data_IF_452480061081
#
_entry.id   IF_452480061081
#
_cell.length_a   1.000
_cell.length_b   1.000
_cell.length_c   1.000
_cell.angle_alpha   90.00
_cell.angle_beta   90.00
_cell.angle_gamma   90.00
#
_symmetry.space_group_name_H-M   'P 1'
#
loop_
_entity.id
_entity.type
_entity.pdbx_description
1 polymer ?
#
# COMPACT_ATOMS: atom_id res chain seq x y z
N UNK A 1 -31.84 44.96 25.96
CA UNK A 1 -32.19 44.83 25.02
C UNK A 1 -30.87 43.44 24.48
N UNK A 2 -31.74 42.28 24.20
CA UNK A 2 -31.17 40.98 23.91
C UNK A 2 -31.12 40.64 22.50
N UNK A 3 -29.78 40.69 21.76
CA UNK A 3 -29.36 40.06 20.37
C UNK A 3 -29.97 39.02 19.82
N UNK A 4 -30.00 38.42 19.65
CA UNK A 4 -29.89 36.92 19.00
C UNK A 4 -29.06 36.11 18.32
N UNK A 5 -28.42 35.37 19.11
CA UNK A 5 -27.14 34.30 19.09
C UNK A 5 -27.66 33.82 17.70
N UNK A 6 -26.21 34.56 17.02
CA UNK A 6 -25.89 34.24 15.63
C UNK A 6 -25.77 32.27 16.07
N UNK A 7 -26.64 31.39 14.96
CA UNK A 7 -26.11 29.85 14.96
C UNK A 7 -25.23 29.91 14.08
N UNK A 8 -24.09 29.45 14.43
CA UNK A 8 -22.65 28.57 14.34
C UNK A 8 -23.17 27.69 13.17
N UNK A 9 -23.38 27.51 11.88
CA UNK A 9 -23.91 26.39 11.45
C UNK A 9 -22.59 25.45 11.51
N UNK A 10 -22.91 24.40 11.76
CA UNK A 10 -22.32 23.18 11.35
C UNK A 10 -21.04 22.92 10.39
N UNK A 11 -20.00 23.11 10.36
CA UNK A 11 -19.14 22.32 9.52
C UNK A 11 -19.66 21.37 8.27
N UNK A 12 -19.82 21.95 7.06
CA UNK A 12 -19.86 20.71 6.27
C UNK A 12 -18.92 20.14 6.18
N UNK A 13 -19.16 18.58 6.25
CA UNK A 13 -18.08 18.01 5.70
C UNK A 13 -17.69 17.64 4.17
N UNK A 14 -16.59 18.42 4.13
CA UNK A 14 -16.35 18.14 2.27
C UNK A 14 -15.54 16.43 2.29
N UNK A 15 -16.74 15.65 2.40
CA UNK A 15 -15.76 14.39 2.26
C UNK A 15 -15.32 14.42 0.52
N UNK A 16 -14.43 14.63 0.40
CA UNK A 16 -13.45 14.34 -1.02
C UNK A 16 -13.25 13.15 -1.00
N UNK A 17 -13.80 12.29 -2.04
CA UNK A 17 -13.34 10.67 -2.37
C UNK A 17 -11.92 10.48 -2.83
N UNK A 18 -10.81 9.87 -1.81
CA UNK A 18 -9.47 9.63 -1.68
C UNK A 18 -9.46 8.04 -2.39
N UNK A 19 -8.91 8.26 -3.52
CA UNK A 19 -8.84 6.64 -4.28
C UNK A 19 -7.80 6.41 -3.96
N UNK A 20 -6.76 6.84 -2.94
CA UNK A 20 -5.49 6.23 -2.93
C UNK A 20 -5.08 4.94 -1.89
N UNK A 21 -6.10 4.83 -1.66
CA UNK A 21 -6.67 3.58 -0.52
C UNK A 21 -6.86 2.07 -1.56
N UNK A 22 -7.65 2.21 -2.71
CA UNK A 22 -6.86 1.23 -3.61
C UNK A 22 -6.06 0.91 -4.77
N UNK A 23 -5.13 1.86 -4.61
CA UNK A 23 -3.72 1.75 -5.45
C UNK A 23 -3.15 -0.23 -5.34
N UNK A 24 -3.24 -0.46 -4.21
CA UNK A 24 -2.23 -1.64 -4.20
C UNK A 24 -2.66 -2.74 -5.30
N UNK A 25 -4.07 -2.95 -5.12
CA UNK A 25 -4.54 -3.83 -6.23
C UNK A 25 -5.19 -3.58 -7.51
N UNK A 26 -5.23 -2.37 -7.98
CA UNK A 26 -5.53 -1.51 -8.86
C UNK A 26 -3.75 -1.59 -9.70
N UNK A 27 -2.77 -1.66 -8.97
CA UNK A 27 -1.76 -1.49 -9.33
C UNK A 27 -1.31 -2.80 -9.86
N UNK A 28 -1.70 -3.77 -9.32
CA UNK A 28 -1.44 -5.53 -9.72
C UNK A 28 -2.20 -5.47 -10.88
N UNK A 29 -3.53 -5.54 -10.71
CA UNK A 29 -4.39 -5.64 -11.70
C UNK A 29 -3.91 -5.24 -13.28
N UNK A 30 -3.01 -3.48 -13.23
CA UNK A 30 -2.51 -3.20 -14.46
C UNK A 30 -1.67 -3.77 -15.05
N UNK A 31 -0.75 -4.25 -13.61
CA UNK A 31 0.81 -5.15 -14.31
C UNK A 31 -0.25 -6.35 -14.97
N UNK A 32 -0.83 -6.90 -14.20
CA UNK A 32 -1.33 -8.26 -15.11
C UNK A 32 -1.98 -8.24 -16.20
N UNK A 33 -2.74 -7.24 -16.63
CA UNK A 33 -3.59 -6.81 -18.10
C UNK A 33 -2.33 -6.21 -18.90
N UNK A 34 -1.20 -5.40 -18.55
CA UNK A 34 -0.37 -5.01 -19.51
C UNK A 34 0.36 -6.13 -19.99
N UNK A 35 1.06 -7.67 -18.98
CA UNK A 35 1.85 -8.38 -18.94
C UNK A 35 0.81 -9.73 -19.65
N UNK A 36 -0.17 -9.81 -19.77
CA UNK A 36 -0.90 -10.75 -19.95
C UNK A 36 -1.31 -10.51 -21.69
N UNK A 37 -1.51 -9.12 -22.13
CA UNK A 37 -1.80 -8.57 -23.45
C UNK A 37 -0.60 -8.87 -24.56
N UNK A 38 0.63 -7.89 -23.65
CA UNK A 38 2.15 -7.95 -24.53
C UNK A 38 2.33 -9.44 -24.73
N UNK A 39 2.67 -10.26 -23.24
CA UNK A 39 2.94 -11.27 -23.67
C UNK A 39 2.46 -12.21 -24.63
N UNK A 40 1.39 -12.68 -24.08
CA UNK A 40 0.51 -13.50 -24.79
C UNK A 40 -0.04 -13.07 -26.34
N UNK A 41 0.01 -11.83 -26.41
CA UNK A 41 -0.29 -11.60 -28.30
C UNK A 41 0.89 -11.44 -28.97
N UNK A 42 2.49 -11.64 -28.46
CA UNK A 42 3.93 -11.82 -28.93
C UNK A 42 3.99 -13.13 -29.20
N UNK A 43 3.44 -13.68 -28.12
CA UNK A 43 4.02 -16.08 -27.81
C UNK A 43 2.85 -16.40 -29.16
N UNK A 44 1.54 -15.71 -29.52
CA UNK A 44 0.67 -15.96 -30.23
C UNK A 44 0.95 -15.45 -31.84
N UNK A 45 1.37 -14.46 -32.08
CA UNK A 45 1.93 -14.12 -33.22
C UNK A 45 3.28 -14.85 -34.26
N UNK A 46 4.03 -15.45 -33.04
CA UNK A 46 5.00 -16.13 -33.53
C UNK A 46 4.84 -17.35 -33.30
N UNK A 47 3.78 -18.18 -32.85
CA UNK A 47 3.74 -19.44 -33.32
C UNK A 47 2.85 -19.40 -34.32
N UNK A 48 1.58 -18.58 -35.20
CA UNK A 48 0.73 -18.44 -35.62
C UNK A 48 1.78 -18.38 -37.40
N UNK A 49 2.95 -17.54 -37.09
CA UNK A 49 3.66 -17.17 -37.84
C UNK A 49 4.48 -18.08 -38.58
N UNK A 50 5.24 -19.46 -37.26
CA UNK A 50 5.62 -20.68 -37.62
C UNK A 50 4.78 -21.40 -38.64
N UNK A 51 3.30 -21.44 -38.95
CA UNK A 51 2.20 -22.31 -40.04
C UNK A 51 1.90 -23.17 -38.89
N UNK A 52 2.02 -23.05 -37.69
CA UNK A 52 0.94 -23.99 -36.86
C UNK A 52 0.01 -24.03 -36.74
N UNK A 53 -0.51 -25.30 -36.87
CA UNK A 53 -2.30 -25.80 -37.36
C UNK A 53 -3.20 -24.97 -35.93
N UNK A 54 -4.03 -24.67 -36.14
CA UNK A 54 -5.02 -24.26 -35.39
C UNK A 54 -5.49 -24.57 -34.09
N UNK A 55 -5.19 -26.13 -34.02
CA UNK A 55 -5.47 -26.32 -32.38
C UNK A 55 -4.11 -26.49 -31.96
N UNK A 56 -3.22 -26.29 -32.24
CA UNK A 56 -1.69 -25.70 -32.19
C UNK A 56 -2.02 -24.65 -31.36
N UNK A 57 -2.42 -23.33 -31.82
CA UNK A 57 -2.10 -22.14 -31.93
C UNK A 57 -3.22 -22.15 -30.44
N UNK A 58 -4.56 -22.81 -30.10
CA UNK A 58 -5.28 -22.80 -29.59
C UNK A 58 -4.75 -23.35 -27.96
N UNK A 59 -4.15 -24.60 -28.07
CA UNK A 59 -3.80 -24.99 -26.77
C UNK A 59 -2.61 -24.12 -26.69
N UNK A 60 -1.61 -23.54 -27.23
CA UNK A 60 -0.76 -22.79 -26.83
C UNK A 60 -1.03 -21.40 -26.13
N UNK A 61 -2.31 -20.92 -27.16
CA UNK A 61 -3.22 -19.69 -26.20
C UNK A 61 -3.28 -20.14 -24.69
N UNK A 62 -4.07 -21.31 -24.35
CA UNK A 62 -5.13 -21.83 -23.30
C UNK A 62 -3.56 -22.01 -22.67
N UNK A 63 -2.61 -22.44 -22.64
CA UNK A 63 -1.34 -22.74 -21.50
C UNK A 63 -0.92 -21.75 -21.24
N UNK A 64 -0.53 -21.13 -22.04
CA UNK A 64 0.17 -19.61 -21.50
C UNK A 64 -0.36 -18.49 -21.19
N UNK A 65 -1.92 -18.73 -21.06
CA UNK A 65 -2.90 -17.65 -20.30
C UNK A 65 -2.74 -18.45 -19.07
N UNK A 66 -3.41 -19.56 -18.86
CA UNK A 66 -3.23 -20.09 -17.53
C UNK A 66 -1.46 -20.18 -16.57
N UNK A 67 -0.74 -20.36 -17.60
CA UNK A 67 0.90 -20.10 -16.87
C UNK A 67 1.09 -18.48 -16.41
N UNK A 68 0.80 -18.28 -17.41
CA UNK A 68 0.84 -16.20 -16.99
C UNK A 68 0.16 -15.47 -15.88
N UNK A 69 -1.13 -16.41 -15.90
CA UNK A 69 -1.59 -15.34 -14.61
C UNK A 69 -1.55 -16.11 -13.99
N UNK A 70 -0.70 -17.32 -13.18
CA UNK A 70 -0.59 -17.81 -12.15
C UNK A 70 0.80 -17.77 -11.88
N UNK A 71 1.95 -17.86 -12.66
CA UNK A 71 3.10 -16.84 -12.27
C UNK A 71 2.79 -15.03 -11.67
N UNK A 72 1.51 -14.19 -12.13
CA UNK A 72 1.51 -13.13 -12.08
C UNK A 72 1.05 -13.14 -10.26
N UNK A 73 -0.17 -13.72 -10.36
CA UNK A 73 -0.52 -14.32 -9.01
C UNK A 73 0.69 -14.48 -7.92
N UNK A 74 1.61 -15.79 -7.94
CA UNK A 74 2.38 -16.58 -7.14
C UNK A 74 3.58 -14.95 -6.92
N UNK A 75 3.94 -14.29 -7.97
CA UNK A 75 4.61 -13.13 -7.87
C UNK A 75 4.48 -11.93 -7.15
N UNK A 76 2.78 -11.74 -7.32
CA UNK A 76 2.28 -10.26 -6.32
C UNK A 76 1.77 -10.97 -5.03
N UNK A 77 1.54 -12.26 -4.95
CA UNK A 77 1.51 -12.65 -3.43
C UNK A 77 2.30 -12.77 -2.46
N UNK A 78 3.80 -13.08 -3.33
CA UNK A 78 4.95 -13.05 -2.38
C UNK A 78 5.47 -11.80 -2.43
N UNK A 79 5.39 -10.67 -4.04
CA UNK A 79 6.03 -9.39 -3.39
C UNK A 79 5.11 -8.42 -2.06
N UNK A 80 3.91 -8.90 -2.19
CA UNK A 80 2.80 -8.21 -1.11
C UNK A 80 3.15 -8.61 0.28
N UNK A 81 3.49 -10.11 0.41
CA UNK A 81 3.87 -10.61 1.48
C UNK A 81 4.49 -10.66 2.12
N UNK A 82 5.71 -10.49 1.11
CA UNK A 82 7.03 -9.57 2.01
C UNK A 82 7.17 -8.68 2.67
N UNK A 83 6.52 -7.25 1.67
CA UNK A 83 6.00 -6.40 2.30
C UNK A 83 5.10 -6.01 3.64
N UNK A 84 4.60 -6.99 4.13
CA UNK A 84 3.76 -7.43 5.41
C UNK A 84 4.87 -7.52 6.37
N UNK A 85 5.50 -8.58 6.03
CA UNK A 85 6.26 -10.10 6.99
C UNK A 85 7.67 -8.27 7.33
N UNK A 86 7.91 -7.38 6.11
CA UNK A 86 9.04 -6.35 6.70
C UNK A 86 8.24 -5.52 7.32
N UNK A 87 6.94 -4.89 7.36
CA UNK A 87 6.34 -4.00 8.03
C UNK A 87 6.26 -4.45 9.78
N UNK A 88 5.66 -5.95 9.90
CA UNK A 88 5.65 -6.49 11.38
C UNK A 88 7.34 -6.76 11.52
N UNK A 89 8.03 -7.20 10.89
CA UNK A 89 9.56 -6.87 11.77
C UNK A 89 10.00 -5.35 12.03
N UNK A 90 9.45 -4.27 11.48
CA UNK A 90 9.69 -3.49 12.03
C UNK A 90 9.34 -3.22 12.80
N UNK A 91 7.51 -3.18 12.85
CA UNK A 91 6.49 -2.66 14.15
C UNK A 91 7.37 -3.46 15.50
N UNK A 92 7.84 -4.62 15.64
CA UNK A 92 8.45 -5.32 16.52
C UNK A 92 9.43 -5.15 16.91
N UNK A 93 10.24 -4.39 15.91
CA UNK A 93 11.67 -3.57 16.52
C UNK A 93 11.01 -2.20 17.11
N UNK A 94 10.15 -1.83 16.53
CA UNK A 94 9.91 -0.30 17.15
C UNK A 94 9.11 -0.75 18.89
N UNK A 95 8.32 -1.29 18.36
CA UNK A 95 8.35 -1.79 20.17
C UNK A 95 8.93 -1.93 21.13
N UNK A 96 9.95 -2.97 21.24
CA UNK A 96 10.94 -2.95 21.48
C UNK A 96 12.22 -1.73 21.39
N UNK A 97 12.32 -1.09 21.13
CA UNK A 97 12.60 0.13 21.01
C UNK A 97 12.38 1.17 22.22
N UNK A 98 10.82 1.04 21.97
CA UNK A 98 9.71 2.11 22.68
C UNK A 98 9.87 1.81 24.06
N UNK A 99 9.70 0.25 24.71
CA UNK A 99 10.48 -0.40 26.36
C UNK A 99 11.96 -0.47 26.42
N UNK A 100 12.83 0.05 25.89
CA UNK A 100 13.72 0.19 26.54
C UNK A 100 14.68 1.32 26.04
N UNK A 101 14.29 2.32 25.92
CA UNK A 101 14.81 3.68 25.24
C UNK A 101 13.42 5.03 24.97
N UNK A 102 12.57 4.30 26.00
CA UNK A 102 11.52 5.93 25.50
C UNK A 102 11.63 7.53 25.18
N UNK A 103 13.38 7.85 26.19
CA UNK A 103 13.55 8.89 26.07
C UNK A 103 14.17 8.95 24.62
N UNK A 104 15.02 8.43 23.66
CA UNK A 104 15.41 8.23 22.65
C UNK A 104 14.61 8.25 21.42
N UNK A 105 13.23 8.10 21.58
CA UNK A 105 12.06 7.17 21.12
C UNK A 105 11.12 8.96 20.95
N UNK A 106 11.16 9.33 21.98
CA UNK A 106 10.75 10.76 21.98
C UNK A 106 11.24 11.88 21.17
N UNK A 107 12.40 11.62 21.36
CA UNK A 107 13.88 12.93 20.47
C UNK A 107 13.38 12.19 18.95
N UNK A 108 13.65 11.19 18.60
CA UNK A 108 13.42 10.63 17.24
C UNK A 108 11.93 11.35 16.77
N UNK A 109 11.07 11.38 17.44
CA UNK A 109 10.20 11.53 17.08
C UNK A 109 9.76 13.40 16.66
N UNK A 110 10.31 13.82 17.87
CA UNK A 110 10.53 14.98 18.39
C UNK A 110 11.12 15.50 16.86
N UNK A 111 12.36 15.05 16.60
CA UNK A 111 12.95 15.24 14.88
C UNK A 111 12.35 15.43 14.49
N UNK A 112 11.96 14.49 13.40
CA UNK A 112 11.25 13.80 12.27
C UNK A 112 10.31 15.33 12.43
N UNK A 113 9.44 15.65 13.39
CA UNK A 113 7.98 16.99 13.53
C UNK A 113 9.17 18.14 12.97
N UNK A 114 10.31 18.12 13.59
CA UNK A 114 11.13 19.67 13.73
C UNK A 114 11.71 19.84 11.72
N UNK A 115 12.11 18.60 11.22
CA UNK A 115 12.35 18.35 10.10
C UNK A 115 11.12 19.09 8.95
N UNK A 116 9.59 18.32 9.83
CA UNK A 116 8.48 18.76 9.21
C UNK A 116 8.28 20.26 9.42
N UNK A 117 8.91 21.28 10.13
CA UNK A 117 8.96 22.61 10.24
C UNK A 117 8.68 22.87 11.23
N UNK A 118 7.99 22.44 12.29
CA UNK A 118 8.32 22.61 13.77
C UNK A 118 9.01 23.22 14.33
N UNK A 119 8.63 24.26 15.16
CA UNK A 119 9.87 24.54 16.22
C UNK A 119 10.15 23.14 17.09
N UNK A 120 11.58 23.22 17.81
CA UNK A 120 11.76 22.50 18.86
C UNK A 120 10.74 21.82 20.08
N UNK A 121 10.11 23.19 20.66
CA UNK A 121 9.39 23.42 21.87
C UNK A 121 8.16 22.81 21.09
N UNK A 122 7.47 23.15 20.22
CA UNK A 122 6.13 22.30 19.50
C UNK A 122 6.28 20.82 19.26
N UNK A 123 7.36 20.55 18.62
CA UNK A 123 7.11 18.96 17.94
C UNK A 123 7.56 18.92 19.65
N UNK A 124 8.46 18.90 20.69
CA UNK A 124 8.44 18.00 21.67
C UNK A 124 6.97 17.34 22.20
N UNK A 125 6.29 18.81 22.22
CA UNK A 125 5.04 18.69 22.92
C UNK A 125 4.04 18.15 21.70
N UNK A 126 4.23 18.09 20.55
CA UNK A 126 3.39 17.00 19.58
C UNK A 126 4.05 15.55 19.87
N UNK A 127 5.32 15.31 19.11
CA UNK A 127 6.11 13.72 20.24
C UNK A 127 4.99 13.26 21.40
N UNK A 128 5.26 13.98 22.37
CA UNK A 128 4.79 13.74 23.88
C UNK A 128 3.55 13.25 23.83
N UNK A 129 2.25 14.08 23.36
CA UNK A 129 1.15 14.17 23.20
C UNK A 129 0.63 12.72 22.40
N UNK A 130 1.28 12.64 21.46
CA UNK A 130 0.92 11.48 20.13
C UNK A 130 1.49 10.34 21.18
N UNK A 131 2.39 10.15 21.56
CA UNK A 131 2.87 8.97 22.20
C UNK A 131 2.10 8.68 23.39
N UNK A 132 2.00 9.83 24.43
CA UNK A 132 0.73 9.35 25.09
C UNK A 132 -1.07 8.41 24.79
N UNK A 133 -0.89 9.09 23.63
CA UNK A 133 -2.07 8.45 22.90
C UNK A 133 -2.07 6.98 22.42
N UNK A 134 -1.04 6.80 21.58
CA UNK A 134 -0.52 5.61 21.30
C UNK A 134 1.04 5.56 20.70
N UNK A 135 1.98 5.39 21.38
CA UNK A 135 3.27 5.80 20.73
C UNK A 135 3.84 4.96 19.45
N UNK A 136 3.38 3.32 19.53
CA UNK A 136 3.47 2.28 18.35
C UNK A 136 2.95 3.39 17.44
N UNK A 137 1.86 3.78 17.12
CA UNK A 137 0.85 3.88 16.06
C UNK A 137 1.38 5.27 15.58
N UNK A 138 2.09 6.60 16.50
CA UNK A 138 2.31 7.37 16.07
C UNK A 138 4.09 6.87 15.61
N UNK A 139 4.92 6.26 15.84
CA UNK A 139 6.04 5.69 15.24
C UNK A 139 5.53 5.43 13.72
N UNK A 140 5.15 4.38 14.00
CA UNK A 140 4.38 3.74 12.49
C UNK A 140 4.17 4.03 11.33
N UNK A 141 3.35 5.48 12.05
CA UNK A 141 2.85 6.65 10.90
C UNK A 141 4.03 7.38 10.36
N UNK A 142 4.15 8.01 11.29
CA UNK A 142 5.21 9.09 11.02
C UNK A 142 6.56 9.04 10.89
N UNK A 143 7.09 7.91 11.08
CA UNK A 143 8.54 7.18 10.83
C UNK A 143 8.74 6.44 10.01
N UNK A 144 8.11 5.14 10.28
CA UNK A 144 8.19 4.18 9.29
C UNK A 144 7.47 4.18 8.08
N UNK A 145 6.44 5.18 7.94
CA UNK A 145 5.53 5.32 6.84
C UNK A 145 4.33 4.14 6.71
N UNK A 146 4.00 3.57 7.63
CA UNK A 146 3.38 2.62 7.89
C UNK A 146 1.92 3.19 8.22
N UNK A 147 0.80 2.98 7.52
CA UNK A 147 -0.35 3.81 7.33
C UNK A 147 -1.55 2.79 6.77
N UNK A 148 -3.07 3.27 7.53
CA UNK A 148 -3.84 1.70 7.37
C UNK A 148 -4.53 2.48 5.32
N UNK A 149 -3.52 3.32 4.95
CA UNK A 149 -3.91 3.67 3.38
C UNK A 149 -3.20 2.37 2.64
N UNK A 150 -2.16 1.82 3.09
CA UNK A 150 -1.37 1.22 2.10
C UNK A 150 -1.08 -0.40 2.59
N UNK A 151 -2.59 -0.92 3.45
CA UNK A 151 -2.39 -1.83 4.72
C UNK A 151 -2.30 -2.96 3.31
N UNK A 152 -0.88 -4.08 2.96
CA UNK A 152 -0.67 -5.17 2.78
C UNK A 152 -2.39 -6.06 2.59
N UNK A 153 -2.10 -6.24 1.71
CA UNK A 153 -3.43 -7.38 0.93
C UNK A 153 -3.22 -8.54 -0.22
N UNK A 154 -1.92 -9.69 0.55
CA UNK A 154 -1.28 -10.07 -0.88
C UNK A 154 -2.27 -11.22 -1.56
N UNK A 155 -3.38 -11.54 -0.44
CA UNK A 155 -4.43 -12.48 -1.88
C UNK A 155 -5.35 -11.58 -3.00
N UNK A 156 -5.54 -10.55 -2.39
CA UNK A 156 -6.92 -9.45 -3.21
C UNK A 156 -5.38 -8.74 -3.98
N UNK A 157 -4.56 -8.73 -4.21
CA UNK A 157 -3.57 -8.19 -5.43
C UNK A 157 -3.07 -9.75 -6.23
N UNK A 158 -2.47 -10.63 -5.93
CA UNK A 158 -3.09 -11.57 -6.63
C UNK A 158 -3.76 -12.23 -7.22
N UNK A 159 -4.87 -12.12 -6.66
CA UNK A 159 -6.23 -12.36 -7.84
C UNK A 159 -6.94 -11.24 -8.30
N UNK A 160 -6.41 -10.23 -8.07
CA UNK A 160 -6.52 -8.81 -9.42
C UNK A 160 -5.76 -9.56 -10.57
N UNK A 161 -4.26 -9.65 -10.12
CA UNK A 161 -3.23 -9.56 -10.81
C UNK A 161 -3.87 -10.52 -11.97
N UNK A 162 -4.29 -11.63 -11.26
CA UNK A 162 -4.28 -13.26 -12.07
C UNK A 162 -5.78 -13.01 -12.88
N UNK A 163 -6.45 -12.45 -12.42
CA UNK A 163 -8.21 -12.10 -13.21
C UNK A 163 -8.11 -11.15 -14.01
N UNK A 164 -6.62 -10.17 -14.40
CA UNK A 164 -6.58 -9.19 -15.03
C UNK A 164 -6.05 -9.79 -16.05
N UNK A 165 -4.61 -10.68 -16.13
CA UNK A 165 -3.79 -11.48 -17.27
C UNK A 165 -4.63 -11.84 -18.12
#
# INVERSE_FOLDING_TARGET
>A
MSGPAGQVSPPRSHHAVHYVNRTGWLRAAVLGANDGIVSTASLMAGIAASGAEAGSILLTGAAALVAGAMSMAAGEYVSVSAQSETERADLAKERKALAQQPQAEWEELRDIYVERGLSADLAGQVAHQLMAADALAAHARDELGISDLSRPRPVQAALASAAAF
#
